data_IF_647058185619
#
_entry.id   IF_647058185619
#
_cell.length_a   1.000
_cell.length_b   1.000
_cell.length_c   1.000
_cell.angle_alpha   90.00
_cell.angle_beta   90.00
_cell.angle_gamma   90.00
#
_symmetry.space_group_name_H-M   'P 1'
#
loop_
_entity.id
_entity.type
_entity.pdbx_description
1 polymer ?
#
# COMPACT_ATOMS: atom_id res chain seq x y z
N UNK A 1 4.84 19.00 4.03
CA UNK A 1 5.13 18.36 3.17
C UNK A 1 4.82 19.44 1.81
N UNK A 2 5.58 20.05 1.05
CA UNK A 2 5.12 21.00 0.12
C UNK A 2 4.48 20.12 -1.21
N UNK A 3 4.05 20.87 -1.89
CA UNK A 3 3.01 20.16 -2.99
C UNK A 3 4.29 19.81 -3.94
N UNK A 4 5.51 20.69 -4.32
CA UNK A 4 6.64 20.47 -5.36
C UNK A 4 7.54 19.20 -4.96
N UNK A 5 7.46 18.56 -3.28
CA UNK A 5 7.73 17.33 -2.93
C UNK A 5 7.01 16.30 -3.32
N UNK A 6 5.80 16.09 -3.97
CA UNK A 6 5.07 14.98 -3.72
C UNK A 6 5.41 14.26 -5.14
N UNK A 7 5.89 13.02 -4.93
CA UNK A 7 6.36 11.87 -5.85
C UNK A 7 5.00 10.90 -6.21
N UNK A 8 4.88 10.64 -7.80
CA UNK A 8 3.48 10.32 -8.11
C UNK A 8 3.31 9.04 -7.96
N UNK A 9 2.43 7.49 -8.04
CA UNK A 9 2.88 6.57 -8.39
C UNK A 9 2.53 6.37 -9.89
N UNK A 10 3.03 6.75 -11.17
CA UNK A 10 2.91 6.77 -12.27
C UNK A 10 4.43 6.27 -12.96
N UNK A 11 4.09 5.47 -14.03
CA UNK A 11 4.97 4.87 -15.16
C UNK A 11 5.30 5.42 -16.51
N UNK A 12 6.00 6.37 -16.35
CA UNK A 12 6.46 7.65 -17.74
C UNK A 12 7.74 7.34 -18.37
N UNK A 13 7.63 7.59 -19.85
CA UNK A 13 9.13 7.54 -20.61
C UNK A 13 9.84 6.04 -20.69
N UNK A 14 8.97 5.34 -21.99
CA UNK A 14 9.44 4.40 -22.50
C UNK A 14 11.30 4.45 -22.58
N UNK A 15 11.20 2.61 -22.32
CA UNK A 15 12.71 2.27 -21.78
C UNK A 15 12.94 2.77 -20.72
N UNK A 16 12.45 3.58 -19.14
CA UNK A 16 12.73 3.38 -18.03
C UNK A 16 13.11 2.50 -17.31
N UNK A 17 13.40 2.20 -16.49
CA UNK A 17 13.50 0.67 -15.75
C UNK A 17 13.04 0.51 -14.82
N UNK A 18 12.42 -0.47 -14.52
CA UNK A 18 11.21 -0.56 -13.40
C UNK A 18 11.89 -1.70 -12.62
N UNK A 19 12.38 -0.85 -10.86
CA UNK A 19 13.51 -1.46 -10.09
C UNK A 19 12.46 -1.89 -9.24
N UNK A 20 12.47 -3.05 -8.69
CA UNK A 20 12.20 -3.54 -7.11
C UNK A 20 13.21 -3.52 -6.17
N UNK A 21 12.54 -2.87 -4.87
CA UNK A 21 14.08 -3.02 -3.75
C UNK A 21 13.51 -2.71 -2.69
N UNK A 22 13.87 -3.22 -1.68
CA UNK A 22 13.73 -3.52 0.26
C UNK A 22 13.75 -4.95 0.38
N UNK A 23 13.05 -5.63 0.94
CA UNK A 23 12.98 -6.97 1.75
C UNK A 23 12.66 -7.75 0.53
N UNK A 24 13.33 -8.49 0.62
CA UNK A 24 13.20 -10.24 -0.27
C UNK A 24 11.78 -10.26 -0.45
N UNK A 25 11.39 -10.68 -1.84
CA UNK A 25 9.53 -11.36 -2.13
C UNK A 25 9.45 -12.62 -1.39
N UNK A 26 9.07 -12.91 -0.18
CA UNK A 26 8.79 -14.66 0.49
C UNK A 26 7.04 -14.40 0.05
N UNK A 27 6.68 -16.26 0.76
CA UNK A 27 5.34 -16.56 0.91
C UNK A 27 4.14 -16.04 2.00
N UNK A 28 4.49 -14.89 2.38
CA UNK A 28 3.41 -14.23 3.40
C UNK A 28 2.55 -13.22 2.87
N UNK A 29 1.60 -13.04 3.43
CA UNK A 29 0.37 -12.17 3.34
C UNK A 29 -0.68 -12.70 1.55
N UNK A 30 -0.07 -14.05 0.78
CA UNK A 30 -0.50 -14.08 -0.08
C UNK A 30 -2.12 -13.82 -0.09
N UNK A 31 -2.54 -13.09 -0.66
CA UNK A 31 -4.57 -13.20 -0.73
C UNK A 31 -4.58 -13.07 0.85
N UNK A 32 -3.70 -12.03 1.65
CA UNK A 32 -4.44 -11.73 3.07
C UNK A 32 -5.18 -10.99 2.74
N UNK A 33 -5.25 -9.76 2.42
CA UNK A 33 -6.71 -8.63 2.31
C UNK A 33 -7.91 -9.23 1.59
N UNK A 34 -7.83 -10.05 0.82
CA UNK A 34 -8.80 -10.97 -0.29
C UNK A 34 -9.30 -11.23 0.80
N UNK A 35 -8.67 -12.49 1.97
CA UNK A 35 -8.96 -13.85 2.62
C UNK A 35 -9.35 -12.80 3.86
N UNK A 36 -8.83 -12.15 4.36
CA UNK A 36 -9.46 -10.95 5.41
C UNK A 36 -10.90 -10.45 5.55
N UNK A 37 -11.27 -9.53 3.98
CA UNK A 37 -12.12 -8.84 3.72
C UNK A 37 -13.39 -9.96 3.34
N UNK A 38 -13.51 -10.97 2.89
CA UNK A 38 -14.39 -11.41 2.22
C UNK A 38 -14.04 -13.32 2.24
N UNK A 39 -13.46 -13.90 2.68
CA UNK A 39 -13.31 -15.62 2.95
C UNK A 39 -14.26 -15.81 4.04
N UNK A 40 -15.00 -16.88 3.91
CA UNK A 40 -15.79 -17.82 5.10
C UNK A 40 -14.59 -18.92 5.57
N UNK A 41 -14.01 -19.03 6.68
CA UNK A 41 -13.27 -19.87 7.37
C UNK A 41 -14.00 -21.21 7.81
N UNK A 42 -14.34 -22.12 6.79
CA UNK A 42 -14.40 -23.66 7.31
C UNK A 42 -13.58 -24.09 7.92
N UNK A 43 -14.07 -25.22 8.69
CA UNK A 43 -13.54 -26.49 9.55
C UNK A 43 -13.04 -27.37 8.22
N UNK A 44 -11.47 -27.44 8.70
CA UNK A 44 -10.89 -29.01 7.71
C UNK A 44 -9.96 -28.09 6.39
N UNK A 45 -9.97 -26.84 6.12
CA UNK A 45 -9.38 -26.49 4.96
C UNK A 45 -7.75 -26.87 5.68
N UNK A 46 -6.67 -27.40 4.86
CA UNK A 46 -4.87 -26.77 4.75
C UNK A 46 -5.13 -26.15 5.35
N UNK A 47 -4.02 -26.34 5.89
CA UNK A 47 -3.17 -25.26 6.27
C UNK A 47 -2.67 -24.15 5.61
N UNK A 48 -3.17 -23.19 5.27
CA UNK A 48 -2.97 -21.91 4.10
C UNK A 48 -1.47 -21.36 4.95
N UNK A 49 -0.72 -20.99 3.76
CA UNK A 49 0.67 -19.82 4.38
C UNK A 49 -0.38 -18.90 4.87
N UNK A 50 0.39 -18.22 5.94
CA UNK A 50 0.13 -17.03 6.80
C UNK A 50 -0.63 -16.14 5.81
N UNK A 51 -1.55 -15.70 6.29
CA UNK A 51 -2.31 -14.73 5.40
C UNK A 51 -2.30 -13.14 6.25
N UNK A 52 -1.32 -13.37 7.31
CA UNK A 52 -0.33 -11.88 7.96
C UNK A 52 0.29 -11.68 7.32
N UNK A 53 0.31 -10.46 7.25
CA UNK A 53 2.29 -10.29 7.06
C UNK A 53 2.93 -9.60 8.16
N UNK A 54 3.93 -9.91 7.71
CA UNK A 54 5.04 -9.92 8.86
C UNK A 54 5.93 -8.91 8.68
N UNK A 55 5.48 -7.65 9.41
CA UNK A 55 6.52 -6.40 9.46
C UNK A 55 7.97 -6.36 10.19
N UNK A 56 8.87 -6.01 9.11
CA UNK A 56 10.23 -5.38 10.16
C UNK A 56 10.60 -3.96 10.56
N UNK A 57 9.97 -3.77 11.27
CA UNK A 57 10.17 -1.81 11.43
C UNK A 57 11.89 -1.23 11.27
N UNK A 58 13.02 -2.51 11.97
CA UNK A 58 14.37 -2.12 11.17
C UNK A 58 14.53 -1.69 9.88
N UNK A 59 13.85 -2.89 8.91
CA UNK A 59 13.97 -2.85 7.60
C UNK A 59 13.14 -1.62 7.02
N UNK A 60 12.10 -1.30 7.73
CA UNK A 60 11.30 -0.08 7.35
C UNK A 60 11.50 1.13 7.54
N UNK A 61 12.60 1.36 8.82
CA UNK A 61 12.92 2.67 8.88
C UNK A 61 14.26 2.96 7.94
N UNK A 62 14.95 1.48 7.29
CA UNK A 62 16.24 1.89 6.22
C UNK A 62 15.65 2.44 5.23
N UNK A 63 14.14 1.67 4.78
CA UNK A 63 13.81 1.75 3.59
C UNK A 63 13.33 3.04 3.25
N UNK A 64 12.85 3.76 4.49
CA UNK A 64 12.25 5.25 4.59
C UNK A 64 13.23 6.24 4.30
N UNK A 65 14.56 6.24 5.16
CA UNK A 65 15.64 6.80 4.74
C UNK A 65 16.48 6.80 3.81
N UNK A 66 16.19 5.64 2.70
CA UNK A 66 16.74 5.24 1.49
C UNK A 66 15.72 6.17 0.21
N UNK A 67 14.56 6.01 0.41
CA UNK A 67 13.44 6.26 -0.40
C UNK A 67 13.65 8.29 -0.13
N UNK A 68 13.87 8.53 1.82
CA UNK A 68 14.38 10.00 1.39
C UNK A 68 15.80 10.83 0.34
N UNK A 69 16.55 9.36 0.61
CA UNK A 69 17.77 10.44 -0.42
C UNK A 69 17.74 9.96 -1.51
N UNK A 70 17.05 9.21 -2.33
CA UNK A 70 16.35 8.91 -3.52
C UNK A 70 15.41 10.01 -3.74
N UNK A 71 14.54 10.42 -3.37
CA UNK A 71 14.17 11.67 -3.60
C UNK A 71 14.68 12.82 -3.54
N UNK A 72 15.71 13.16 -2.67
CA UNK A 72 16.70 13.79 -2.58
C UNK A 72 17.47 14.25 -4.24
N UNK A 73 18.06 13.03 -4.23
CA UNK A 73 19.09 13.10 -5.68
C UNK A 73 18.35 13.29 -6.95
N UNK A 74 16.65 13.07 -6.89
CA UNK A 74 16.01 13.91 -7.91
C UNK A 74 16.18 12.55 -9.37
N UNK A 75 16.23 10.68 -8.71
CA UNK A 75 16.27 9.49 -9.23
C UNK A 75 15.62 8.85 -9.71
N UNK A 76 14.43 8.99 -9.27
CA UNK A 76 12.81 8.53 -9.12
C UNK A 76 12.19 9.33 -10.05
N UNK A 77 11.39 8.69 -11.00
CA UNK A 77 10.14 9.31 -11.95
C UNK A 77 9.18 8.61 -11.24
N UNK A 78 8.76 8.09 -10.94
CA UNK A 78 7.38 7.46 -10.18
C UNK A 78 7.79 6.44 -9.02
N UNK A 79 6.97 5.63 -8.08
CA UNK A 79 6.92 5.11 -7.09
C UNK A 79 6.03 4.70 -6.55
N UNK A 80 6.09 3.42 -5.78
CA UNK A 80 4.94 2.50 -5.49
C UNK A 80 4.94 1.83 -4.47
N UNK A 81 4.72 1.95 -3.28
CA UNK A 81 4.49 0.35 -2.60
C UNK A 81 4.11 -0.69 -2.71
N UNK A 82 4.59 -1.53 -2.02
CA UNK A 82 4.16 -3.27 -2.00
C UNK A 82 3.08 -3.37 -1.32
N UNK A 83 1.80 -2.77 -1.07
CA UNK A 83 1.08 -3.48 -0.58
C UNK A 83 -0.15 -4.72 -0.26
N UNK A 84 -1.15 -4.57 -0.65
CA UNK A 84 -2.16 -5.63 -0.69
C UNK A 84 -1.98 -5.79 -2.73
N UNK A 85 -2.05 -7.78 -2.41
CA UNK A 85 -1.46 -7.68 -3.86
C UNK A 85 -0.19 -7.70 -4.91
N UNK A 86 0.60 -7.21 -3.73
CA UNK A 86 2.16 -6.89 -4.30
C UNK A 86 2.60 -6.36 -5.16
N UNK A 87 3.57 -7.21 -6.23
CA UNK A 87 4.05 -6.93 -7.36
C UNK A 87 2.79 -6.56 -8.45
N UNK A 88 1.58 -7.48 -8.72
CA UNK A 88 0.21 -7.48 -9.44
C UNK A 88 -0.24 -6.05 -9.21
N UNK A 89 -0.79 -5.43 -8.43
CA UNK A 89 -0.95 -4.25 -7.87
C UNK A 89 -0.05 -2.84 -8.23
N UNK A 90 1.18 -3.18 -7.76
CA UNK A 90 2.24 -1.96 -8.06
C UNK A 90 2.24 -1.89 -9.42
N UNK A 91 2.61 -3.03 -10.18
CA UNK A 91 2.70 -3.00 -11.72
C UNK A 91 1.18 -2.47 -12.42
N UNK A 92 0.29 -3.01 -12.05
CA UNK A 92 -0.88 -2.18 -12.74
C UNK A 92 -1.11 -0.90 -12.70
N UNK A 93 -0.73 -0.66 -11.06
CA UNK A 93 -1.22 1.04 -10.92
C UNK A 93 0.02 1.67 -11.31
N UNK A 94 1.07 1.84 -11.30
CA UNK A 94 1.93 2.31 -11.81
C UNK A 94 1.81 2.40 -13.71
N UNK A 95 2.04 1.31 -14.09
CA UNK A 95 1.44 1.76 -15.80
C UNK A 95 0.02 2.00 -15.73
N UNK A 96 -1.36 2.18 -15.07
CA UNK A 96 -2.45 2.57 -15.27
C UNK A 96 -2.05 3.97 -15.27
N UNK A 97 -1.23 4.57 -14.63
CA UNK A 97 -1.10 5.86 -14.07
C UNK A 97 -0.57 6.68 -14.96
N UNK A 98 0.42 5.65 -15.41
CA UNK A 98 1.37 6.77 -16.67
C UNK A 98 1.10 6.81 -18.19
N UNK A 99 1.89 7.14 -19.16
CA UNK A 99 1.49 6.67 -20.45
C UNK A 99 2.19 6.17 -21.38
N UNK A 100 2.86 5.12 -20.58
CA UNK A 100 3.48 4.14 -21.38
C UNK A 100 3.37 2.32 -20.54
N UNK A 101 3.57 1.30 -21.67
CA UNK A 101 3.21 -0.04 -20.94
C UNK A 101 4.69 -0.09 -20.45
N UNK A 102 4.32 -1.42 -19.87
CA UNK A 102 5.55 -1.90 -18.77
C UNK A 102 5.62 -3.66 -19.17
N UNK A 103 6.81 -3.87 -19.36
CA UNK A 103 7.31 -5.16 -19.18
C UNK A 103 8.10 -5.72 -18.12
N UNK A 104 7.53 -7.02 -17.52
CA UNK A 104 8.46 -7.38 -16.50
C UNK A 104 8.82 -8.57 -16.36
N UNK A 105 9.77 -9.20 -15.69
CA UNK A 105 10.56 -10.52 -15.95
C UNK A 105 10.55 -11.16 -14.80
N UNK A 106 9.66 -11.82 -14.17
CA UNK A 106 9.80 -12.09 -12.55
C UNK A 106 10.97 -13.22 -11.96
N UNK A 107 11.68 -13.70 -12.57
CA UNK A 107 12.81 -14.51 -12.56
C UNK A 107 13.81 -13.60 -12.34
N UNK A 108 13.74 -12.22 -12.37
CA UNK A 108 14.53 -11.23 -11.87
C UNK A 108 14.47 -10.66 -10.25
N UNK A 109 13.33 -11.03 -9.96
CA UNK A 109 12.61 -10.78 -8.34
C UNK A 109 13.21 -11.50 -7.46
N UNK A 110 14.03 -10.76 -6.25
CA UNK A 110 14.96 -10.93 -5.27
C UNK A 110 13.83 -11.98 -4.02
N UNK A 111 13.69 -13.49 -4.47
CA UNK A 111 13.29 -14.04 -3.80
C UNK A 111 14.18 -14.92 -2.18
N UNK A 112 13.04 -14.49 -1.22
CA UNK A 112 13.49 -15.43 0.19
C UNK A 112 13.17 -16.74 0.05
N UNK A 113 11.76 -16.98 -0.37
CA UNK A 113 11.55 -18.73 -0.74
C UNK A 113 11.66 -19.25 -2.47
N UNK A 114 12.48 -19.20 -2.53
CA UNK A 114 12.92 -19.65 -4.08
C UNK A 114 11.85 -20.89 -4.70
N UNK A 115 10.57 -21.25 -3.90
CA UNK A 115 9.90 -22.37 -4.36
C UNK A 115 8.67 -21.49 -4.79
N UNK A 116 8.76 -20.67 -4.56
CA UNK A 116 7.63 -19.49 -5.12
C UNK A 116 6.85 -19.87 -6.39
N UNK A 117 5.78 -20.10 -6.79
CA UNK A 117 5.16 -20.42 -8.21
C UNK A 117 5.27 -18.65 -8.59
N UNK A 118 5.17 -18.57 -9.91
CA UNK A 118 5.02 -17.29 -10.45
C UNK A 118 3.83 -16.51 -10.27
N UNK A 119 2.39 -16.84 -9.79
CA UNK A 119 1.54 -16.21 -8.78
C UNK A 119 1.44 -16.10 -7.71
N UNK A 120 2.11 -16.74 -7.02
CA UNK A 120 2.80 -16.24 -5.67
C UNK A 120 3.40 -15.22 -5.18
N UNK A 121 4.35 -15.47 -6.22
CA UNK A 121 5.34 -14.02 -6.51
C UNK A 121 4.55 -12.57 -6.74
N UNK A 122 3.73 -13.00 -7.57
CA UNK A 122 2.70 -12.13 -7.88
C UNK A 122 1.95 -11.39 -7.05
N UNK A 123 1.31 -12.23 -5.72
CA UNK A 123 0.60 -12.00 -5.30
C UNK A 123 0.92 -11.68 -3.80
N UNK A 124 2.41 -11.88 -3.31
CA UNK A 124 3.02 -12.12 -2.18
C UNK A 124 2.92 -10.44 -1.69
N UNK A 125 2.58 -10.26 -0.44
CA UNK A 125 2.37 -9.04 0.35
C UNK A 125 3.46 -9.25 1.44
N UNK A 126 4.68 -9.38 1.14
CA UNK A 126 5.79 -9.20 2.04
C UNK A 126 6.03 -7.65 2.01
N UNK A 127 6.04 -7.74 2.87
CA UNK A 127 6.08 -6.04 3.43
C UNK A 127 7.39 -5.43 3.07
N UNK A 128 8.06 -3.94 3.23
CA UNK A 128 9.08 -3.26 3.36
C UNK A 128 9.79 -3.22 2.06
N UNK A 129 8.67 -3.31 0.48
CA UNK A 129 8.65 -3.50 -0.40
C UNK A 129 8.36 -1.95 -1.33
N UNK A 130 9.13 -1.31 -2.21
CA UNK A 130 8.74 -0.58 -3.04
C UNK A 130 9.11 -1.06 -4.36
N UNK A 131 8.70 0.16 -5.42
CA UNK A 131 8.80 -0.65 -6.87
C UNK A 131 9.05 1.24 -7.40
N UNK A 132 10.17 1.31 -7.81
CA UNK A 132 10.37 3.11 -8.70
C UNK A 132 10.88 2.68 -9.54
N UNK A 133 10.63 3.48 -10.84
CA UNK A 133 10.86 3.92 -12.34
C UNK A 133 11.94 4.80 -12.21
N UNK A 134 13.05 4.13 -12.87
CA UNK A 134 14.05 4.94 -13.08
C UNK A 134 14.54 5.14 -14.30
N UNK A 135 15.18 6.54 -14.72
CA UNK A 135 15.62 6.75 -15.99
C UNK A 135 17.25 5.77 -16.53
N UNK A 136 17.36 5.25 -17.38
CA UNK A 136 18.90 4.26 -17.42
C UNK A 136 19.74 5.62 -17.39
N UNK A 137 19.98 6.54 -17.54
CA UNK A 137 20.85 7.30 -16.81
C UNK A 137 20.93 7.85 -15.43
N UNK A 138 19.88 7.20 -14.66
CA UNK A 138 19.97 7.54 -13.32
C UNK A 138 20.46 6.22 -12.21
N UNK A 139 20.58 5.36 -12.84
CA UNK A 139 20.39 4.19 -12.48
C UNK A 139 21.60 3.63 -11.69
N UNK A 140 22.78 4.16 -12.22
CA UNK A 140 23.76 4.09 -11.74
C UNK A 140 24.33 5.24 -10.22
N UNK A 141 23.61 6.05 -9.97
CA UNK A 141 22.87 6.95 -8.84
C UNK A 141 22.04 6.37 -8.32
N UNK A 142 21.22 5.87 -8.47
CA UNK A 142 20.12 5.19 -7.65
C UNK A 142 20.59 3.83 -6.85
N UNK A 143 21.39 3.29 -7.98
CA UNK A 143 22.46 1.87 -7.19
C UNK A 143 23.15 2.60 -5.91
N UNK A 144 23.87 3.44 -5.97
CA UNK A 144 24.96 4.23 -5.46
C UNK A 144 23.99 4.65 -3.80
N UNK A 145 22.89 4.80 -4.03
CA UNK A 145 21.89 5.33 -2.83
C UNK A 145 21.26 3.60 -2.29
N UNK A 146 21.44 2.92 -2.76
CA UNK A 146 20.77 1.75 -2.47
C UNK A 146 21.73 1.00 -1.71
N UNK A 147 22.26 1.15 -2.14
CA UNK A 147 24.21 -0.13 -1.54
C UNK A 147 24.67 1.06 -0.41
N UNK A 148 24.55 2.17 -0.26
CA UNK A 148 24.74 3.11 1.07
C UNK A 148 23.82 2.67 2.22
N UNK A 149 22.58 2.31 1.99
CA UNK A 149 21.62 2.06 3.07
C UNK A 149 21.59 0.46 2.98
N UNK A 150 22.63 -0.11 2.50
CA UNK A 150 22.43 -1.71 2.60
C UNK A 150 21.35 -2.57 2.20
N UNK A 151 20.23 -1.77 1.23
CA UNK A 151 19.45 -1.94 0.43
C UNK A 151 19.51 -3.13 -0.35
N UNK A 152 18.77 -4.10 -0.64
CA UNK A 152 18.35 -4.71 -1.58
C UNK A 152 17.36 -4.79 -2.91
N UNK A 153 18.17 -4.30 -3.93
CA UNK A 153 17.38 -4.20 -5.21
C UNK A 153 18.00 -4.91 -6.92
N UNK A 154 16.73 -4.88 -7.36
CA UNK A 154 16.74 -5.77 -8.82
C UNK A 154 16.33 -4.60 -9.86
N UNK A 155 16.93 -4.78 -10.99
CA UNK A 155 15.54 -4.40 -12.05
C UNK A 155 15.09 -5.30 -12.55
N UNK A 156 13.66 -5.47 -12.79
CA UNK A 156 12.93 -6.32 -12.96
C UNK A 156 11.90 -6.02 -13.95
N UNK A 157 11.99 -4.90 -14.75
CA UNK A 157 11.66 -4.85 -16.08
C UNK A 157 11.70 -3.70 -16.65
N UNK A 158 11.12 -3.07 -17.53
CA UNK A 158 11.22 -1.81 -18.10
C UNK A 158 9.71 -1.27 -19.08
N UNK A 159 9.88 0.24 -18.84
CA UNK A 159 8.79 0.79 -19.71
C UNK A 159 8.29 0.80 -21.00
N UNK A 160 7.18 0.03 -21.78
CA UNK A 160 7.62 0.05 -23.22
C UNK A 160 6.25 0.74 -23.98
N UNK A 161 6.33 1.20 -25.03
CA UNK A 161 5.34 2.34 -25.99
C UNK A 161 4.26 1.72 -26.73
N UNK A 162 3.82 0.17 -25.86
CA UNK A 162 2.41 -0.27 -26.28
C UNK A 162 1.35 -0.42 -25.49
N UNK A 163 1.85 0.56 -24.57
CA UNK A 163 0.23 0.78 -23.47
C UNK A 163 0.23 -0.35 -22.55
N UNK A 164 0.79 -1.82 -22.92
CA UNK A 164 0.14 -2.94 -21.73
C UNK A 164 0.86 -3.43 -20.81
N UNK A 165 0.73 -3.82 -19.97
CA UNK A 165 1.55 -4.61 -18.84
C UNK A 165 1.31 -5.93 -18.95
N UNK A 166 2.54 -6.47 -19.70
CA UNK A 166 3.27 -7.67 -19.79
C UNK A 166 3.77 -8.54 -18.75
N UNK A 167 3.61 -9.50 -18.44
CA UNK A 167 4.86 -10.23 -17.30
C UNK A 167 5.16 -11.50 -17.76
N UNK A 168 6.30 -11.95 -18.14
CA UNK A 168 6.78 -13.26 -18.19
C UNK A 168 7.64 -13.70 -17.23
N UNK A 169 7.94 -14.91 -16.88
CA UNK A 169 8.55 -16.00 -16.20
C UNK A 169 9.48 -16.97 -16.80
N UNK A 170 10.57 -17.09 -16.88
CA UNK A 170 11.50 -17.71 -17.09
C UNK A 170 10.65 -18.40 -19.35
N UNK A 171 10.95 -17.04 -19.56
CA UNK A 171 10.42 -17.08 -21.30
C UNK A 171 8.91 -16.82 -21.74
N UNK A 172 8.00 -17.26 -20.29
CA UNK A 172 6.51 -18.23 -20.71
C UNK A 172 5.87 -16.61 -20.21
N UNK A 173 4.82 -16.16 -21.07
CA UNK A 173 4.01 -15.15 -21.01
C UNK A 173 2.85 -15.51 -19.96
N UNK A 174 2.96 -14.70 -18.75
CA UNK A 174 2.09 -15.09 -17.65
C UNK A 174 0.82 -14.18 -17.41
N UNK A 175 1.29 -12.70 -17.72
CA UNK A 175 0.00 -11.89 -17.93
C UNK A 175 0.42 -10.64 -19.34
N UNK A 176 -0.71 -10.67 -19.59
CA UNK A 176 -0.63 -9.60 -20.90
C UNK A 176 -2.34 -8.88 -20.91
N UNK A 177 -2.25 -7.65 -20.47
CA UNK A 177 -3.69 -7.34 -20.03
C UNK A 177 -3.11 -5.03 -20.18
N UNK A 178 -4.58 -4.77 -20.77
CA UNK A 178 -4.72 -3.66 -20.58
C UNK A 178 -4.54 -3.34 -18.91
N UNK A 179 -3.40 -2.06 -18.45
CA UNK A 179 -3.14 -1.88 -16.75
C UNK A 179 -4.35 -1.17 -16.48
N UNK A 180 -5.28 -0.16 -17.10
CA UNK A 180 -6.92 0.21 -16.59
C UNK A 180 -7.51 -0.43 -16.30
N UNK A 181 -7.34 -1.47 -16.98
CA UNK A 181 -8.68 -2.85 -16.69
C UNK A 181 -8.34 -3.26 -15.49
N UNK A 182 -7.42 -3.33 -15.20
CA UNK A 182 -7.14 -4.00 -14.00
C UNK A 182 -7.16 -2.82 -12.68
N UNK A 183 -6.16 -1.98 -12.98
CA UNK A 183 -6.25 -0.96 -11.82
C UNK A 183 -7.73 0.25 -11.30
N UNK A 184 -8.58 0.20 -12.55
CA UNK A 184 -9.05 1.67 -12.58
C UNK A 184 -10.46 1.29 -13.11
N UNK A 185 -10.85 0.23 -14.07
CA UNK A 185 -11.85 0.49 -14.81
C UNK A 185 -12.91 -0.61 -14.02
N UNK A 186 -13.00 -0.88 -12.58
CA UNK A 186 -13.56 -1.73 -11.91
C UNK A 186 -15.30 -1.28 -12.01
N UNK A 187 -16.27 -2.21 -12.45
CA UNK A 187 -17.38 -2.03 -12.41
C UNK A 187 -18.47 -0.91 -11.70
N UNK A 188 -18.85 -0.13 -12.03
CA UNK A 188 -19.59 1.14 -11.34
C UNK A 188 -21.06 1.09 -11.20
N UNK A 189 -21.37 0.43 -9.82
CA UNK A 189 -22.83 -0.04 -9.28
C UNK A 189 -23.11 1.38 -9.02
N UNK A 190 -24.71 1.36 -9.77
CA UNK A 190 -25.65 2.43 -9.57
C UNK A 190 -26.48 1.67 -8.15
N UNK A 191 -26.35 1.65 -7.00
CA UNK A 191 -27.02 1.00 -5.98
C UNK A 191 -28.27 1.84 -5.58
N UNK A 192 -29.67 1.34 -5.68
CA UNK A 192 -30.15 2.35 -4.93
C UNK A 192 -30.13 2.72 -3.41
N UNK A 193 -30.78 3.60 -3.08
CA UNK A 193 -30.05 4.46 -1.51
C UNK A 193 -31.41 5.08 -1.15
N UNK A 194 -32.00 5.55 -0.23
CA UNK A 194 -32.24 6.17 0.70
C UNK A 194 -32.20 6.80 1.45
N UNK A 195 -32.44 8.35 1.92
CA UNK A 195 -32.00 9.23 3.45
C UNK A 195 -33.00 8.29 4.06
N UNK A 196 -32.21 8.07 5.08
CA UNK A 196 -32.97 7.59 6.78
C UNK A 196 -33.58 8.72 7.13
N UNK A 197 -34.77 8.44 7.96
CA UNK A 197 -35.35 9.92 8.29
C UNK A 197 -34.75 10.13 9.42
N UNK A 198 -34.32 9.68 10.37
CA UNK A 198 -33.06 10.30 11.32
C UNK A 198 -32.13 11.16 10.70
N UNK A 199 -31.34 11.43 9.80
CA UNK A 199 -30.17 11.92 9.36
C UNK A 199 -30.48 13.44 9.52
N UNK A 200 -31.89 13.88 9.02
CA UNK A 200 -32.18 15.20 8.81
C UNK A 200 -32.03 15.86 10.05
N UNK A 201 -33.14 15.12 11.13
CA UNK A 201 -32.82 15.53 12.79
C UNK A 201 -31.37 15.31 13.53
N UNK A 202 -30.85 14.56 12.47
CA UNK A 202 -28.89 14.56 13.72
C UNK A 202 -28.34 15.65 12.41
N UNK A 203 -28.26 16.17 11.36
CA UNK A 203 -28.38 17.16 10.55
C UNK A 203 -28.34 18.27 11.20
N UNK A 204 -29.85 18.45 11.53
CA UNK A 204 -30.47 19.76 12.15
C UNK A 204 -30.10 20.28 13.36
N UNK A 205 -29.32 19.26 13.86
CA UNK A 205 -28.61 19.30 15.66
C UNK A 205 -27.53 19.85 15.52
N UNK A 206 -27.47 21.54 16.01
CA UNK A 206 -26.78 22.11 16.37
C UNK A 206 -25.82 22.64 17.67
N UNK A 207 -24.60 23.10 18.07
CA UNK A 207 -24.06 23.36 19.18
C UNK A 207 -25.17 24.68 19.96
N UNK A 208 -26.34 25.29 18.77
CA UNK A 208 -26.84 26.17 19.51
C UNK A 208 -28.10 26.09 20.13
N UNK A 209 -28.39 24.40 19.73
CA UNK A 209 -29.86 24.01 20.57
C UNK A 209 -29.04 23.41 21.88
N UNK A 210 -27.94 23.48 22.10
CA UNK A 210 -27.79 22.95 23.62
C UNK A 210 -27.56 24.37 24.62
N UNK A 211 -28.80 23.49 25.83
CA UNK A 211 -28.60 24.34 27.47
C UNK A 211 -27.37 25.13 27.34
N UNK A 212 -26.56 26.26 27.27
CA UNK A 212 -25.52 26.46 28.04
C UNK A 212 -25.28 26.89 29.62
N UNK A 213 -25.28 26.66 30.29
CA UNK A 213 -24.89 26.35 31.75
C UNK A 213 -25.01 28.14 32.45
N UNK A 214 -26.17 28.95 33.32
CA UNK A 214 -26.02 30.17 33.59
C UNK A 214 -25.46 30.66 34.90
N UNK A 215 -25.04 29.73 35.54
CA UNK A 215 -24.28 29.83 36.81
C UNK A 215 -22.71 29.16 36.96
N UNK A 216 -22.25 29.47 37.89
CA UNK A 216 -20.95 28.60 37.92
C UNK A 216 -20.84 27.05 38.47
N UNK A 217 -21.99 26.85 39.08
CA UNK A 217 -22.50 25.57 39.37
C UNK A 217 -23.02 24.77 38.83
N UNK A 218 -23.29 25.25 37.84
CA UNK A 218 -24.15 24.19 36.37
C UNK A 218 -22.80 24.06 35.46
N UNK A 219 -22.01 25.26 35.62
CA UNK A 219 -20.74 25.00 34.60
C UNK A 219 -20.00 23.90 35.15
N UNK A 220 -19.64 24.37 36.61
CA UNK A 220 -19.04 22.89 37.38
C UNK A 220 -19.49 21.49 37.16
N UNK A 221 -20.87 21.53 37.56
CA UNK A 221 -21.62 20.21 37.16
C UNK A 221 -21.50 20.04 35.60
N UNK A 222 -21.44 20.56 34.40
CA UNK A 222 -21.17 20.12 33.31
C UNK A 222 -19.78 19.41 32.96
N UNK A 223 -18.98 20.49 33.30
CA UNK A 223 -16.98 19.44 33.32
C UNK A 223 -17.58 18.77 33.99
N UNK A 224 -17.78 18.19 34.90
CA UNK A 224 -17.69 17.02 35.72
C UNK A 224 -18.34 16.28 34.76
N UNK A 225 -19.72 16.08 34.55
CA UNK A 225 -20.12 15.47 33.86
C UNK A 225 -19.47 14.85 32.47
N UNK A 226 -18.95 15.88 31.29
CA UNK A 226 -18.35 15.82 30.55
C UNK A 226 -16.80 14.55 30.91
N UNK A 227 -16.19 15.12 31.82
CA UNK A 227 -14.72 14.78 32.35
C UNK A 227 -15.21 13.03 32.73
N UNK A 228 -16.52 12.55 33.61
CA UNK A 228 -16.98 11.45 33.54
C UNK A 228 -17.20 10.74 32.80
N UNK A 229 -17.77 10.52 31.93
CA UNK A 229 -18.05 10.32 30.69
C UNK A 229 -17.25 9.41 30.20
N UNK A 230 -17.65 7.75 30.05
CA UNK A 230 -16.44 6.47 30.05
C UNK A 230 -15.97 7.02 28.17
N UNK A 231 -16.94 7.55 27.52
CA UNK A 231 -16.55 8.42 26.04
C UNK A 231 -15.11 8.99 26.55
N UNK A 232 -15.12 9.44 27.17
CA UNK A 232 -13.86 11.06 27.64
C UNK A 232 -12.66 9.95 28.12
N UNK A 233 -13.05 8.77 29.00
CA UNK A 233 -11.99 7.81 29.60
C UNK A 233 -10.52 7.78 28.46
N UNK A 234 -9.41 6.71 29.22
CA UNK A 234 -8.29 6.80 28.61
C UNK A 234 -8.75 5.35 27.80
N UNK A 235 -8.31 5.53 26.42
CA UNK A 235 -8.57 4.08 25.89
C UNK A 235 -7.04 3.29 25.58
N UNK A 236 -6.41 3.68 26.17
CA UNK A 236 -5.05 3.03 26.67
C UNK A 236 -5.28 1.16 26.60
N UNK A 237 -6.28 1.04 27.68
CA UNK A 237 -6.05 -0.14 27.38
C UNK A 237 -6.74 -1.39 26.61
N UNK A 238 -7.16 -0.76 25.47
CA UNK A 238 -7.59 -1.02 24.23
C UNK A 238 -6.22 -1.36 23.68
N UNK A 239 -5.53 0.28 22.91
CA UNK A 239 -4.90 0.79 22.11
C UNK A 239 -3.54 -0.10 23.08
N UNK A 240 -2.97 -0.29 24.03
CA UNK A 240 -1.94 -1.16 24.61
C UNK A 240 -2.38 -2.81 24.16
N UNK A 241 -3.09 -3.27 23.87
CA UNK A 241 -3.14 -4.83 23.73
C UNK A 241 -2.90 -4.81 22.65
N UNK A 242 -3.18 -4.07 21.49
CA UNK A 242 -2.57 -4.63 19.83
C UNK A 242 -1.67 -3.56 19.61
N UNK A 243 -1.42 -2.50 20.18
CA UNK A 243 -0.25 -1.43 19.15
C UNK A 243 0.90 -1.45 19.90
N UNK A 244 0.62 -1.63 21.00
CA UNK A 244 1.94 -1.70 21.82
C UNK A 244 2.68 -3.04 22.44
N UNK A 245 1.93 -4.06 22.13
CA UNK A 245 2.41 -5.48 22.37
C UNK A 245 2.25 -6.42 21.61
N UNK A 246 2.07 -6.10 20.51
CA UNK A 246 1.62 -7.56 19.25
C UNK A 246 3.62 -7.47 18.67
N UNK A 247 4.04 -8.74 18.90
CA UNK A 247 4.64 -9.14 19.13
C UNK A 247 4.85 -10.30 17.25
#
# INVERSE_FOLDING_TARGET
LRHDDIHLANATGEGNLVVLFGARTGGDGIGGASILASETFEDGMPAKRPSVQVGDPFMEKVLIECCLDLFEADVVQGIQDLGAAGISCATSELASNGDSGMHVDLENVLLRDPTLTAGEILMSESQERMMAIVTPQDRERFFEIIDKWDVEAAVIGHLTGDGRLTIDHYGHRIVDVDPKTVAHEGPVYDRPYARPAWQDELQAATSESLARPATREELIADVRAVLSDVNQASKAWVTDQYDRYVQ
#
